data_IF_415454603820
#
_entry.id   IF_415454603820
#
_cell.length_a   1.000
_cell.length_b   1.000
_cell.length_c   1.000
_cell.angle_alpha   90.00
_cell.angle_beta   90.00
_cell.angle_gamma   90.00
#
_symmetry.space_group_name_H-M   'P 1'
#
loop_
_entity.id
_entity.type
_entity.pdbx_description
1 polymer ?
#
# COMPACT_ATOMS: atom_id res chain seq x y z
N UNK A 1 -37.64 13.87 18.75
CA UNK A 1 -36.77 12.73 19.88
C UNK A 1 -36.75 11.56 18.93
N UNK A 2 -36.08 11.27 18.01
CA UNK A 2 -36.07 10.20 17.46
C UNK A 2 -35.65 8.87 18.57
N UNK A 3 -36.14 7.85 18.55
CA UNK A 3 -36.09 6.86 19.18
C UNK A 3 -35.06 5.87 18.46
N UNK A 4 -34.25 5.53 19.20
CA UNK A 4 -32.54 4.85 18.81
C UNK A 4 -32.71 3.54 18.51
N UNK A 5 -32.91 3.05 17.39
CA UNK A 5 -33.03 1.61 17.27
C UNK A 5 -32.52 0.76 18.08
N UNK A 6 -32.79 -0.40 18.81
CA UNK A 6 -32.16 -1.20 19.73
C UNK A 6 -30.90 -1.36 19.56
N UNK A 7 -31.03 -1.80 18.04
CA UNK A 7 -29.42 -2.29 17.66
C UNK A 7 -28.71 -1.67 17.79
N UNK A 8 -28.86 0.15 17.64
CA UNK A 8 -28.14 0.91 17.90
C UNK A 8 -26.98 1.43 19.14
N UNK A 9 -28.17 0.91 20.34
CA UNK A 9 -28.02 0.98 21.94
C UNK A 9 -26.64 -0.19 21.75
N UNK A 10 -27.13 -1.54 21.31
CA UNK A 10 -26.22 -2.70 21.64
C UNK A 10 -24.99 -2.63 21.19
N UNK A 11 -24.79 -1.59 20.12
CA UNK A 11 -23.32 -1.17 19.28
C UNK A 11 -23.01 -0.33 19.97
N UNK A 12 -23.14 0.33 20.58
CA UNK A 12 -22.78 1.88 21.50
C UNK A 12 -22.12 1.08 22.61
N UNK A 13 -23.04 -0.09 23.11
CA UNK A 13 -22.25 -0.22 24.28
C UNK A 13 -21.17 -1.15 24.04
N UNK A 14 -21.64 -1.85 23.41
CA UNK A 14 -19.89 -2.71 22.92
C UNK A 14 -19.23 -2.33 22.75
N UNK A 15 -18.90 -1.12 21.41
CA UNK A 15 -18.23 -0.13 21.34
C UNK A 15 -17.64 0.82 22.78
N UNK A 16 -18.33 1.28 23.46
CA UNK A 16 -17.72 1.48 25.07
C UNK A 16 -17.04 0.91 25.54
N UNK A 17 -17.56 -0.47 26.10
CA UNK A 17 -17.19 -1.16 26.75
C UNK A 17 -15.67 -1.75 26.12
N UNK A 18 -15.56 -2.26 24.77
CA UNK A 18 -14.34 -2.38 24.30
C UNK A 18 -13.14 -1.04 24.33
N UNK A 19 -13.49 -0.11 24.41
CA UNK A 19 -12.74 1.06 24.95
C UNK A 19 -12.78 1.41 25.50
N UNK A 20 -13.22 0.88 26.90
CA UNK A 20 -13.23 1.20 28.49
C UNK A 20 -11.73 0.09 28.64
N UNK A 21 -12.17 -0.91 27.90
CA UNK A 21 -11.33 -2.16 28.21
C UNK A 21 -10.04 -2.06 27.94
N UNK A 22 -10.07 -1.47 26.06
CA UNK A 22 -8.31 -0.73 25.65
C UNK A 22 -8.06 0.36 26.17
N UNK A 23 -8.24 1.14 27.14
CA UNK A 23 -7.40 2.33 27.77
C UNK A 23 -7.53 1.50 29.39
N UNK A 24 -7.98 0.67 29.73
CA UNK A 24 -7.79 0.08 30.81
C UNK A 24 -6.44 -0.88 30.65
N UNK A 25 -6.27 -2.06 29.72
CA UNK A 25 -5.17 -2.68 29.50
C UNK A 25 -3.83 -1.54 29.17
N UNK A 26 -3.96 -0.69 28.63
CA UNK A 26 -2.73 0.39 28.63
C UNK A 26 -2.24 1.76 29.45
N UNK A 27 -3.22 1.32 30.58
CA UNK A 27 -2.81 1.91 32.04
C UNK A 27 -1.27 1.09 32.57
N UNK A 28 -0.11 1.74 32.59
CA UNK A 28 1.22 1.52 33.13
C UNK A 28 1.11 0.42 34.40
N UNK A 29 -0.13 0.90 35.23
CA UNK A 29 -0.51 0.68 36.80
C UNK A 29 -0.69 -0.83 36.70
N UNK A 30 -1.37 -1.20 36.13
CA UNK A 30 -1.99 -2.86 35.61
C UNK A 30 -1.69 -3.72 34.94
N UNK A 31 -0.12 -3.59 34.56
CA UNK A 31 0.07 -4.48 33.66
C UNK A 31 0.72 -6.22 34.14
N UNK A 32 0.48 -5.75 35.60
CA UNK A 32 0.59 -7.70 36.29
C UNK A 32 -0.64 -8.21 36.28
N UNK A 33 -1.61 -7.86 36.36
CA UNK A 33 -2.94 -8.19 36.79
C UNK A 33 -3.55 -9.16 35.92
N UNK A 34 -3.54 -8.84 34.33
CA UNK A 34 -3.65 -9.34 33.24
C UNK A 34 -2.77 -9.63 32.06
N UNK A 35 -2.18 -11.01 32.07
CA UNK A 35 -1.34 -11.19 31.47
C UNK A 35 -1.99 -12.21 29.89
N UNK A 36 -3.72 -12.23 30.14
CA UNK A 36 -4.17 -12.72 28.89
C UNK A 36 -4.76 -11.89 28.44
N UNK A 37 -4.34 -11.69 27.10
CA UNK A 37 -5.12 -10.75 25.70
C UNK A 37 -6.79 -11.24 26.39
N UNK A 38 -7.22 -9.99 27.46
CA UNK A 38 -8.59 -10.11 27.05
C UNK A 38 -9.72 -9.63 25.83
N UNK A 39 -9.89 -11.04 24.86
CA UNK A 39 -10.56 -10.25 23.50
C UNK A 39 -12.21 -10.93 24.31
N UNK A 40 -12.64 -9.31 23.61
CA UNK A 40 -14.01 -9.55 24.69
C UNK A 40 -15.21 -10.01 23.83
N UNK A 41 -14.62 -10.92 22.48
CA UNK A 41 -15.31 -12.02 21.79
C UNK A 41 -15.48 -13.28 22.25
N UNK A 42 -14.13 -13.93 23.24
CA UNK A 42 -13.93 -14.83 23.90
C UNK A 42 -14.32 -15.34 24.97
N UNK A 43 -14.52 -13.53 25.40
CA UNK A 43 -15.31 -14.02 26.94
C UNK A 43 -16.84 -14.57 27.11
N UNK A 44 -16.81 -15.87 27.77
CA UNK A 44 -18.14 -16.96 28.20
C UNK A 44 -19.31 -16.41 27.98
N UNK A 45 -19.19 -15.31 28.87
CA UNK A 45 -20.54 -14.30 29.56
C UNK A 45 -21.26 -13.96 28.43
N UNK A 46 -20.38 -13.36 27.14
CA UNK A 46 -20.86 -12.41 26.06
C UNK A 46 -21.05 -13.46 24.32
N UNK A 47 -20.15 -14.72 24.79
CA UNK A 47 -20.66 -15.64 23.72
C UNK A 47 -21.89 -15.82 23.00
N UNK A 48 -23.12 -15.85 23.74
CA UNK A 48 -24.42 -15.83 23.57
C UNK A 48 -24.71 -14.78 22.75
N UNK A 49 -24.44 -13.23 22.55
CA UNK A 49 -24.64 -12.35 22.25
C UNK A 49 -23.91 -12.05 21.37
N UNK A 50 -22.65 -12.42 21.38
CA UNK A 50 -21.60 -11.90 20.22
C UNK A 50 -21.11 -12.73 18.83
N UNK A 51 -21.69 -14.22 19.32
CA UNK A 51 -21.07 -15.55 18.52
C UNK A 51 -21.51 -15.58 17.37
N UNK A 52 -22.87 -14.57 16.79
CA UNK A 52 -23.64 -14.54 15.34
C UNK A 52 -22.48 -14.17 14.35
N UNK A 53 -22.14 -15.18 13.12
CA UNK A 53 -21.12 -13.91 11.98
C UNK A 53 -21.79 -12.89 12.33
N UNK A 54 -22.51 -12.32 11.93
CA UNK A 54 -23.02 -11.00 11.63
C UNK A 54 -22.50 -10.44 13.03
N UNK A 55 -23.02 -10.00 13.89
CA UNK A 55 -21.94 -9.21 15.29
C UNK A 55 -20.52 -9.53 14.99
N UNK A 56 -19.71 -10.89 14.79
CA UNK A 56 -18.46 -11.06 14.95
C UNK A 56 -18.01 -10.02 13.32
N UNK A 57 -18.56 -9.83 12.29
CA UNK A 57 -18.36 -8.89 11.20
C UNK A 57 -18.38 -7.64 11.67
N UNK A 58 -19.37 -7.25 12.18
CA UNK A 58 -19.43 -5.90 12.64
C UNK A 58 -18.58 -5.57 14.16
N UNK A 59 -18.20 -6.44 14.79
CA UNK A 59 -17.28 -5.99 15.90
C UNK A 59 -15.58 -5.92 15.21
N UNK A 60 -15.73 -6.85 13.96
CA UNK A 60 -14.19 -6.75 13.19
C UNK A 60 -14.37 -5.24 12.03
N UNK A 61 -15.38 -4.82 11.58
CA UNK A 61 -15.60 -3.87 10.69
C UNK A 61 -15.33 -2.70 11.86
N UNK A 62 -15.84 -2.63 12.98
CA UNK A 62 -15.26 -1.60 13.83
C UNK A 62 -14.10 -1.54 13.96
N UNK A 63 -13.07 -2.26 14.66
CA UNK A 63 -11.72 -2.64 15.23
C UNK A 63 -11.01 -2.22 13.55
N UNK A 64 -11.12 -2.86 12.61
CA UNK A 64 -10.86 -2.27 11.24
C UNK A 64 -11.01 -0.79 10.98
N UNK A 65 -11.83 -0.07 11.65
CA UNK A 65 -12.24 1.42 10.98
C UNK A 65 -11.46 2.15 11.95
N UNK A 66 -11.22 1.56 12.95
CA UNK A 66 -10.20 1.63 14.23
C UNK A 66 -8.54 2.03 14.16
N UNK A 67 -8.15 0.57 13.00
CA UNK A 67 -6.58 0.54 12.54
C UNK A 67 -6.29 -0.53 13.43
N UNK A 68 -6.99 -1.40 14.39
CA UNK A 68 -6.92 -2.22 15.32
C UNK A 68 -6.51 -3.60 14.34
N UNK A 69 -5.29 -3.26 13.18
CA UNK A 69 -5.61 -4.59 12.21
C UNK A 69 -5.41 -6.31 12.68
N UNK A 70 -4.42 -5.99 14.09
CA UNK A 70 -4.15 -7.54 14.12
C UNK A 70 -5.61 -8.20 14.65
N UNK A 71 -6.82 -7.26 15.68
CA UNK A 71 -7.61 -7.95 16.30
C UNK A 71 -8.83 -8.32 15.07
N UNK A 72 -8.82 -7.13 14.46
CA UNK A 72 -9.73 -7.13 13.48
C UNK A 72 -9.68 -8.56 12.40
N UNK A 73 -8.22 -8.70 12.09
CA UNK A 73 -7.84 -9.80 11.45
C UNK A 73 -8.14 -11.33 12.23
N UNK A 74 -7.95 -11.47 13.49
CA UNK A 74 -8.18 -12.53 14.38
C UNK A 74 -9.92 -12.71 14.07
N UNK A 75 -10.56 -11.74 14.41
CA UNK A 75 -11.60 -12.10 14.14
C UNK A 75 -12.13 -12.35 12.66
N UNK A 76 -12.00 -11.76 11.73
CA UNK A 76 -12.39 -11.89 10.04
C UNK A 76 -11.53 -13.25 9.99
N UNK A 77 -10.47 -13.41 9.93
CA UNK A 77 -9.67 -15.12 10.17
C UNK A 77 -9.94 -16.29 10.61
N UNK A 78 -10.29 -16.05 12.29
CA UNK A 78 -10.33 -17.40 12.85
C UNK A 78 -11.89 -17.51 13.17
N UNK A 79 -12.52 -16.22 13.12
CA UNK A 79 -13.96 -16.47 13.47
C UNK A 79 -14.51 -16.47 12.47
N UNK A 80 -14.45 -15.99 10.74
CA UNK A 80 -15.04 -16.27 10.46
C UNK A 80 -14.81 -17.17 9.09
N UNK A 81 -13.73 -16.66 8.18
CA UNK A 81 -13.17 -17.37 7.24
C UNK A 81 -13.07 -18.88 7.47
N UNK A 82 -12.13 -19.11 8.28
CA UNK A 82 -11.50 -20.15 9.08
C UNK A 82 -12.81 -21.52 9.07
N UNK A 83 -13.99 -20.47 10.14
CA UNK A 83 -15.30 -21.50 9.94
C UNK A 83 -16.09 -21.68 8.86
N UNK A 84 -15.41 -21.08 7.40
CA UNK A 84 -16.52 -21.46 6.27
C UNK A 84 -17.55 -20.35 6.62
N UNK A 85 -17.73 -19.30 7.07
CA UNK A 85 -19.15 -18.12 7.12
C UNK A 85 -18.19 -16.61 6.63
N UNK A 86 -16.84 -16.51 6.01
CA UNK A 86 -16.54 -15.85 5.76
C UNK A 86 -17.03 -15.37 4.44
N UNK A 87 -17.43 -14.36 3.88
CA UNK A 87 -17.71 -13.68 2.68
C UNK A 87 -16.58 -13.12 1.81
N UNK A 88 -16.50 -13.24 0.29
CA UNK A 88 -15.47 -11.56 -0.30
C UNK A 88 -14.79 -10.81 0.98
N UNK A 89 -15.75 -9.95 0.72
CA UNK A 89 -15.39 -9.21 1.86
C UNK A 89 -14.32 -9.37 3.18
N UNK A 90 -15.15 -10.05 4.01
CA UNK A 90 -14.39 -10.60 5.28
C UNK A 90 -12.91 -11.26 4.83
N UNK A 91 -12.79 -11.75 3.66
CA UNK A 91 -11.85 -12.13 2.96
C UNK A 91 -10.53 -11.10 2.25
N UNK A 92 -11.22 -9.85 1.81
CA UNK A 92 -10.59 -8.74 1.37
C UNK A 92 -10.06 -7.98 2.96
N UNK A 93 -10.65 -7.82 3.51
CA UNK A 93 -10.46 -7.10 4.52
C UNK A 93 -9.45 -7.95 5.75
N UNK A 94 -9.45 -9.46 5.75
CA UNK A 94 -8.61 -10.49 6.28
C UNK A 94 -7.18 -9.81 5.55
N UNK A 95 -7.37 -9.70 4.48
CA UNK A 95 -6.02 -9.58 3.40
C UNK A 95 -5.53 -8.20 3.61
N UNK A 96 -5.90 -7.20 3.89
CA UNK A 96 -5.89 -5.65 4.33
C UNK A 96 -5.27 -6.41 5.45
N UNK A 97 -5.48 -5.92 6.79
CA UNK A 97 -5.07 -6.21 7.81
C UNK A 97 -3.58 -7.28 7.79
N UNK A 98 -3.25 -8.35 7.31
CA UNK A 98 -2.13 -9.16 6.99
C UNK A 98 -1.40 -8.12 5.77
N UNK A 99 -1.55 -7.34 5.32
CA UNK A 99 -0.94 -6.28 4.56
C UNK A 99 -0.35 -4.99 5.19
N UNK A 100 -1.14 -4.57 6.40
CA UNK A 100 -0.72 -3.88 7.19
C UNK A 100 -0.02 -3.82 8.28
N UNK A 101 -0.01 -5.20 8.78
CA UNK A 101 1.00 -6.38 9.26
C UNK A 101 2.25 -6.40 8.67
N UNK A 102 2.74 -6.28 7.31
CA UNK A 102 3.79 -6.51 6.57
C UNK A 102 3.75 -7.71 6.07
N UNK A 103 2.67 -8.95 6.56
CA UNK A 103 2.40 -10.38 6.31
C UNK A 103 2.10 -10.95 5.27
N UNK A 104 3.37 -10.21 3.90
CA UNK A 104 2.54 -10.14 2.40
C UNK A 104 2.18 -11.91 1.73
N UNK A 105 2.60 -12.41 2.58
CA UNK A 105 2.03 -14.22 1.40
C UNK A 105 1.10 -13.97 2.21
N UNK A 106 0.55 -14.06 3.45
CA UNK A 106 -0.16 -14.28 3.91
C UNK A 106 -1.53 -13.93 3.75
N UNK A 107 -1.29 -12.95 3.07
CA UNK A 107 -2.49 -11.70 2.79
C UNK A 107 -2.59 -12.02 1.42
N UNK A 108 -1.55 -12.43 0.52
CA UNK A 108 -2.15 -12.71 -0.61
C UNK A 108 -2.47 -14.08 -0.99
N UNK A 109 -2.67 -14.96 -0.02
CA UNK A 109 -3.74 -16.26 0.31
C UNK A 109 -4.90 -15.65 1.30
N UNK A 110 -5.24 -14.80 1.64
CA UNK A 110 -6.30 -14.52 1.46
C UNK A 110 -7.25 -13.88 0.54
N UNK A 111 -6.06 -13.03 -0.01
CA UNK A 111 -6.98 -12.37 -1.29
C UNK A 111 -7.26 -13.06 -2.59
N UNK A 112 -6.29 -13.91 -2.67
CA UNK A 112 -6.65 -15.80 -3.51
C UNK A 112 -8.28 -15.85 -3.20
N UNK A 113 -8.27 -15.99 -1.96
CA UNK A 113 -9.81 -16.98 -1.13
C UNK A 113 -10.91 -15.25 -1.92
N UNK A 114 -10.28 -14.43 -1.76
CA UNK A 114 -11.44 -12.89 -2.13
C UNK A 114 -11.85 -13.51 -3.35
N UNK A 115 -10.89 -13.39 -3.97
CA UNK A 115 -10.95 -13.41 -5.27
C UNK A 115 -11.55 -14.90 -6.08
N UNK A 116 -11.37 -15.82 -5.69
CA UNK A 116 -12.24 -17.17 -5.60
C UNK A 116 -13.74 -17.20 -5.43
N UNK A 117 -13.99 -16.41 -4.87
CA UNK A 117 -15.48 -15.59 -4.11
C UNK A 117 -16.37 -14.61 -5.16
N UNK A 118 -15.31 -13.95 -5.40
CA UNK A 118 -15.22 -12.58 -6.23
C UNK A 118 -14.44 -12.22 -7.03
N UNK A 119 -14.43 -12.81 -8.05
CA UNK A 119 -13.55 -12.98 -9.33
C UNK A 119 -13.27 -11.43 -9.88
N UNK A 120 -12.38 -11.09 -10.28
CA UNK A 120 -11.44 -10.00 -11.02
C UNK A 120 -11.87 -8.92 -10.53
N UNK A 121 -11.77 -8.84 -9.33
CA UNK A 121 -12.82 -7.30 -8.30
C UNK A 121 -11.38 -6.51 -8.49
N UNK A 122 -11.59 -5.75 -8.81
CA UNK A 122 -10.59 -4.31 -9.22
C UNK A 122 -9.62 -3.92 -7.94
N UNK A 123 -10.10 -3.86 -6.82
CA UNK A 123 -9.51 -3.29 -5.65
C UNK A 123 -8.88 -4.61 -5.13
N UNK A 124 -9.05 -5.82 -5.70
CA UNK A 124 -8.30 -7.10 -4.68
C UNK A 124 -7.36 -7.03 -5.51
N UNK A 125 -7.42 -7.11 -6.91
CA UNK A 125 -6.66 -7.25 -7.52
C UNK A 125 -4.65 -6.09 -7.80
N UNK A 126 -5.62 -4.92 -7.51
CA UNK A 126 -4.36 -3.80 -6.94
C UNK A 126 -3.87 -4.36 -5.52
N UNK A 127 -4.71 -4.34 -4.37
CA UNK A 127 -4.16 -5.09 -3.09
C UNK A 127 -2.97 -6.35 -3.56
N UNK A 128 -3.47 -7.53 -4.68
CA UNK A 128 -2.43 -8.59 -4.44
C UNK A 128 -1.47 -7.84 -5.22
N UNK A 129 -1.32 -7.03 -6.41
CA UNK A 129 -0.13 -6.78 -6.95
C UNK A 129 1.14 -5.85 -6.43
N UNK A 130 0.10 -5.26 -5.20
CA UNK A 130 0.58 -4.39 -4.28
C UNK A 130 1.83 -5.54 -3.53
N UNK A 131 1.10 -6.48 -3.01
CA UNK A 131 1.71 -7.33 -2.19
C UNK A 131 3.35 -8.03 -2.22
N UNK A 132 2.60 -8.67 -4.31
CA UNK A 132 3.67 -9.18 -5.04
C UNK A 132 4.86 -8.14 -4.83
N UNK A 133 4.45 -6.74 -5.67
CA UNK A 133 5.58 -5.65 -5.39
C UNK A 133 6.17 -5.67 -3.87
N UNK A 134 5.86 -5.93 -2.97
CA UNK A 134 6.40 -5.79 -1.96
C UNK A 134 7.48 -6.98 -1.55
N UNK A 135 6.83 -8.05 -2.57
CA UNK A 135 7.58 -9.82 -2.11
C UNK A 135 8.40 -9.60 -3.39
N UNK A 136 9.04 -8.42 -4.17
CA UNK A 136 9.54 -8.47 -5.39
C UNK A 136 9.44 -9.46 -6.29
N UNK A 137 8.37 -10.00 -6.36
CA UNK A 137 6.79 -10.81 -7.10
C UNK A 137 6.80 -9.86 -8.30
N UNK A 138 8.04 -9.21 -9.16
CA UNK A 138 7.29 -8.59 -10.11
C UNK A 138 6.70 -8.77 -11.37
N UNK A 139 6.35 -10.49 -11.79
CA UNK A 139 6.00 -10.62 -12.91
C UNK A 139 4.43 -10.61 -12.27
N UNK A 140 4.38 -11.49 -11.15
CA UNK A 140 2.97 -11.79 -10.83
C UNK A 140 2.28 -10.42 -10.57
N UNK A 141 3.18 -9.35 -10.02
CA UNK A 141 2.49 -7.87 -9.91
C UNK A 141 2.25 -7.42 -11.29
N UNK A 142 2.17 -7.89 -12.48
CA UNK A 142 2.23 -7.16 -13.31
C UNK A 142 0.40 -8.07 -14.22
N UNK A 143 0.95 -9.18 -13.91
CA UNK A 143 -0.32 -10.41 -13.80
C UNK A 143 -1.65 -10.02 -13.57
N UNK A 144 -1.06 -9.15 -12.32
CA UNK A 144 -2.84 -8.65 -11.60
C UNK A 144 -3.12 -7.38 -12.35
N UNK A 145 -2.10 -6.61 -12.42
CA UNK A 145 -1.94 -5.15 -13.04
C UNK A 145 -2.87 -5.22 -14.68
N UNK A 146 -2.10 -6.43 -15.56
CA UNK A 146 -2.70 -5.78 -16.54
C UNK A 146 -4.42 -6.80 -16.54
N UNK A 147 -4.58 -7.45 -15.68
CA UNK A 147 -6.41 -7.65 -15.30
C UNK A 147 -7.10 -6.31 -15.41
N UNK A 148 -6.37 -6.17 -14.32
CA UNK A 148 -6.90 -4.09 -14.09
C UNK A 148 -6.87 -3.25 -15.57
N UNK A 149 -5.55 -3.18 -15.95
CA UNK A 149 -5.98 -2.46 -16.89
C UNK A 149 -6.72 -2.87 -18.28
N UNK A 150 -7.60 -3.90 -18.69
CA UNK A 150 -8.46 -4.24 -19.56
C UNK A 150 -9.57 -3.85 -18.43
N UNK A 151 -10.06 -3.54 -17.52
CA UNK A 151 -10.91 -2.80 -16.73
C UNK A 151 -10.62 -1.35 -16.81
N UNK A 152 -10.07 -0.83 -16.55
CA UNK A 152 -9.08 0.44 -16.50
C UNK A 152 -7.92 1.11 -17.41
N UNK A 153 -8.60 1.15 -18.81
CA UNK A 153 -6.98 1.07 -19.47
C UNK A 153 -6.60 3.04 -19.50
N UNK A 154 -7.46 3.53 -19.06
CA UNK A 154 -6.81 4.89 -18.93
C UNK A 154 -6.39 5.50 -17.55
N UNK A 155 -5.97 4.31 -16.59
CA UNK A 155 -5.98 5.12 -15.35
C UNK A 155 -4.73 5.29 -14.82
N UNK A 156 -4.40 6.33 -15.33
CA UNK A 156 -2.72 6.85 -14.91
C UNK A 156 -2.23 6.41 -13.65
N UNK A 157 -2.54 5.90 -13.02
CA UNK A 157 -1.40 5.61 -11.62
C UNK A 157 -1.32 3.95 -11.90
N UNK A 158 -2.21 3.18 -12.40
CA UNK A 158 -2.20 1.63 -13.29
C UNK A 158 -1.15 1.98 -14.22
N UNK A 159 -1.09 2.92 -15.08
CA UNK A 159 0.13 2.74 -16.27
C UNK A 159 1.37 2.85 -15.34
N UNK A 160 1.71 3.65 -14.45
CA UNK A 160 2.79 4.47 -13.87
C UNK A 160 3.28 3.13 -13.06
N UNK A 161 2.33 1.88 -12.54
CA UNK A 161 2.24 0.95 -11.80
C UNK A 161 3.51 -0.20 -12.93
N UNK A 162 2.35 -0.44 -13.81
CA UNK A 162 2.70 -1.47 -15.25
C UNK A 162 4.37 -0.69 -15.34
N UNK A 163 4.37 0.09 -15.72
CA UNK A 163 5.93 0.65 -16.22
C UNK A 163 7.19 0.24 -15.56
N UNK A 164 6.42 0.64 -13.66
CA UNK A 164 7.49 0.18 -13.02
C UNK A 164 7.81 -0.73 -12.41
N UNK A 165 6.92 -1.99 -12.51
CA UNK A 165 7.00 -2.81 -12.81
C UNK A 165 7.74 -3.80 -13.52
N UNK A 166 7.55 -3.18 -14.86
CA UNK A 166 8.10 -3.70 -16.01
C UNK A 166 9.89 -2.72 -16.51
N UNK A 167 10.21 -1.88 -15.67
CA UNK A 167 11.53 -1.46 -15.20
C UNK A 167 12.64 -1.91 -13.91
N UNK A 168 11.64 -2.60 -13.29
CA UNK A 168 12.12 -3.62 -11.87
C UNK A 168 12.97 -5.02 -12.22
N UNK A 169 11.85 -5.47 -13.90
CA UNK A 169 12.21 -6.50 -14.57
C UNK A 169 13.01 -6.32 -15.40
N UNK A 170 13.79 -5.32 -15.91
CA UNK A 170 14.89 -4.41 -16.82
C UNK A 170 14.09 -4.52 -18.23
N UNK A 171 12.78 -4.48 -18.44
CA UNK A 171 12.14 -4.53 -19.69
C UNK A 171 12.08 -2.78 -20.02
N UNK A 172 12.89 -2.29 -20.05
CA UNK A 172 13.03 -0.70 -20.36
C UNK A 172 12.12 -0.14 -21.51
N UNK A 173 11.99 -1.03 -22.36
CA UNK A 173 11.53 -0.35 -24.01
C UNK A 173 10.17 -0.77 -23.52
N UNK A 174 9.55 -1.32 -23.09
CA UNK A 174 7.79 -1.66 -22.75
C UNK A 174 7.94 -0.46 -21.50
N UNK A 175 8.76 -0.35 -20.58
CA UNK A 175 8.41 0.37 -19.14
C UNK A 175 8.44 1.80 -19.45
N UNK A 176 9.25 1.84 -20.73
CA UNK A 176 9.03 3.44 -21.39
C UNK A 176 7.95 3.82 -22.37
N UNK A 177 7.62 2.29 -22.76
CA UNK A 177 5.90 3.06 -23.74
C UNK A 177 4.67 3.46 -22.60
N UNK A 178 4.65 2.52 -21.58
CA UNK A 178 3.68 2.87 -20.74
C UNK A 178 3.85 4.18 -20.26
N UNK A 179 5.21 4.61 -20.13
CA UNK A 179 5.22 6.03 -19.04
C UNK A 179 5.25 7.53 -20.03
N UNK A 180 5.81 6.97 -21.67
CA UNK A 180 5.26 8.10 -22.01
C UNK A 180 3.63 8.37 -22.82
N UNK A 181 2.83 7.19 -22.10
CA UNK A 181 1.62 6.85 -22.38
C UNK A 181 0.90 7.77 -21.36
N UNK A 182 1.40 8.05 -20.82
CA UNK A 182 1.21 8.88 -18.72
C UNK A 182 1.78 10.62 -19.40
N UNK A 183 2.83 10.46 -19.79
CA UNK A 183 3.29 11.61 -20.32
C UNK A 183 2.46 12.45 -21.19
N UNK A 184 2.44 11.97 -22.28
CA UNK A 184 1.01 12.19 -23.15
C UNK A 184 -0.34 12.88 -22.30
N UNK A 185 -0.86 11.87 -21.43
CA UNK A 185 -2.02 11.96 -21.27
C UNK A 185 -1.89 13.30 -20.05
N UNK A 186 -1.16 13.57 -19.78
CA UNK A 186 -1.05 14.74 -18.32
C UNK A 186 -0.23 15.72 -18.67
N UNK A 187 -0.63 16.89 -18.58
CA UNK A 187 0.52 17.81 -18.63
C UNK A 187 1.66 17.77 -17.68
N UNK A 188 2.85 17.07 -18.21
CA UNK A 188 4.21 17.26 -17.40
C UNK A 188 4.44 16.18 -16.14
N UNK A 189 3.77 15.26 -16.18
CA UNK A 189 3.47 14.70 -14.61
C UNK A 189 5.05 14.06 -14.10
N UNK A 190 5.54 15.06 -13.21
CA UNK A 190 7.00 14.90 -12.46
C UNK A 190 7.31 12.76 -12.36
N UNK A 191 6.45 12.30 -12.19
CA UNK A 191 6.92 10.95 -11.43
C UNK A 191 7.09 10.20 -13.02
N UNK A 192 6.24 10.69 -13.98
CA UNK A 192 6.79 9.68 -15.21
C UNK A 192 7.78 10.18 -16.08
N UNK A 193 8.53 11.71 -15.87
CA UNK A 193 9.55 12.42 -16.25
C UNK A 193 10.66 11.28 -15.44
N UNK A 194 10.50 10.94 -14.30
CA UNK A 194 11.75 10.45 -13.75
C UNK A 194 12.02 9.68 -14.02
N UNK A 195 10.55 8.36 -14.29
CA UNK A 195 11.04 6.72 -14.23
C UNK A 195 11.16 6.84 -15.93
N UNK A 196 11.44 7.95 -17.21
CA UNK A 196 11.22 7.78 -18.34
C UNK A 196 12.77 8.33 -17.91
N UNK A 197 13.46 9.49 -17.60
CA UNK A 197 15.14 9.56 -17.20
C UNK A 197 15.55 8.42 -16.37
N UNK A 198 14.83 7.52 -15.71
CA UNK A 198 15.97 6.78 -14.85
C UNK A 198 15.79 5.44 -16.21
N UNK A 199 14.76 5.10 -16.78
CA UNK A 199 14.83 4.11 -17.84
C UNK A 199 15.92 4.62 -19.13
N UNK A 200 16.02 5.84 -19.65
CA UNK A 200 16.98 5.95 -20.44
C UNK A 200 18.58 6.16 -20.12
N UNK A 201 19.03 6.22 -18.31
CA UNK A 201 19.83 5.96 -17.64
C UNK A 201 20.33 4.75 -17.67
N UNK A 202 19.82 3.70 -17.28
CA UNK A 202 19.64 2.11 -17.31
C UNK A 202 19.97 1.31 -18.79
N UNK A 203 19.37 2.35 -19.83
CA UNK A 203 19.76 1.47 -20.89
C UNK A 203 21.03 2.22 -21.69
N UNK A 204 21.75 3.30 -21.04
CA UNK A 204 23.17 4.07 -21.80
C UNK A 204 22.81 5.10 -22.37
N UNK A 205 21.62 5.49 -22.54
CA UNK A 205 21.21 6.60 -23.18
C UNK A 205 21.01 7.90 -22.42
N UNK A 206 22.34 8.15 -22.38
CA UNK A 206 22.53 9.77 -21.33
C UNK A 206 22.36 10.57 -21.72
N UNK A 207 22.29 11.13 -22.90
CA UNK A 207 21.47 12.39 -23.61
C UNK A 207 20.20 12.89 -23.16
N UNK A 208 19.46 12.01 -23.18
CA UNK A 208 17.90 11.23 -23.13
C UNK A 208 17.88 11.57 -21.80
N UNK A 209 18.17 10.95 -21.11
CA UNK A 209 18.16 10.99 -19.67
C UNK A 209 18.25 12.42 -18.71
N UNK A 210 19.48 12.60 -19.43
CA UNK A 210 19.63 14.23 -19.15
C UNK A 210 18.60 15.58 -19.16
N UNK A 211 18.12 15.53 -20.79
CA UNK A 211 17.04 16.06 -20.75
C UNK A 211 15.74 16.14 -19.71
N UNK A 212 15.07 15.12 -19.42
CA UNK A 212 14.21 14.62 -18.56
C UNK A 212 15.03 15.42 -16.75
N UNK A 213 15.92 15.06 -16.74
CA UNK A 213 16.34 15.56 -15.58
C UNK A 213 16.35 16.98 -15.18
N UNK A 214 17.10 17.51 -16.51
CA UNK A 214 17.12 19.18 -16.81
C UNK A 214 15.87 19.58 -16.52
N UNK A 215 14.67 19.33 -17.30
CA UNK A 215 13.48 19.35 -17.34
C UNK A 215 12.67 19.45 -15.98
N UNK A 216 13.01 18.17 -15.33
CA UNK A 216 12.12 18.17 -13.23
C UNK A 216 13.26 18.66 -12.80
N UNK A 217 14.55 19.84 -12.96
CA UNK A 217 14.98 20.82 -11.77
C UNK A 217 14.35 22.01 -12.21
N UNK A 218 13.74 22.15 -13.47
CA UNK A 218 13.18 23.78 -13.77
C UNK A 218 11.64 23.24 -13.15
N UNK A 219 11.25 22.41 -12.57
CA UNK A 219 9.95 22.43 -11.85
C UNK A 219 10.19 22.56 -10.47
N UNK A 220 8.30 23.94 -10.54
CA UNK A 220 7.96 24.31 -9.00
C UNK A 220 8.23 23.46 -7.95
N UNK A 221 8.36 22.00 -7.86
CA UNK A 221 9.04 20.79 -6.84
C UNK A 221 10.00 20.12 -7.25
N UNK A 222 11.24 20.33 -6.72
CA UNK A 222 12.65 19.66 -7.21
C UNK A 222 12.91 18.52 -6.01
N UNK A 223 12.48 17.01 -6.09
CA UNK A 223 13.08 16.64 -5.34
C UNK A 223 14.74 16.71 -5.03
N UNK A 224 15.39 16.24 -4.21
CA UNK A 224 16.64 15.93 -3.80
C UNK A 224 17.03 14.93 -4.76
N UNK A 225 16.20 13.82 -4.51
CA UNK A 225 16.15 12.88 -5.84
C UNK A 225 16.80 12.98 -7.56
N UNK A 226 16.20 14.16 -7.70
CA UNK A 226 16.09 14.54 -8.91
C UNK A 226 17.77 15.09 -9.59
N UNK A 227 17.97 15.98 -8.46
CA UNK A 227 19.68 16.67 -8.91
C UNK A 227 20.44 15.46 -8.44
N UNK A 228 20.50 14.19 -7.56
CA UNK A 228 21.21 13.20 -7.68
C UNK A 228 20.94 12.18 -8.91
N UNK A 229 20.03 12.24 -9.06
CA UNK A 229 20.10 11.52 -10.91
C UNK A 229 20.73 12.35 -11.53
N UNK A 230 20.47 13.67 -11.62
CA UNK A 230 20.83 14.38 -12.84
C UNK A 230 22.39 14.35 -12.91
N UNK A 231 23.44 14.44 -11.30
CA UNK A 231 24.33 14.05 -10.79
C UNK A 231 25.32 12.93 -11.73
N UNK A 232 24.34 12.11 -11.18
CA UNK A 232 24.61 10.48 -11.60
C UNK A 232 25.01 10.18 -13.05
N UNK A 233 23.94 11.35 -14.48
CA UNK A 233 23.78 11.07 -15.65
C UNK A 233 24.67 11.65 -16.66
N UNK A 234 25.06 13.04 -15.64
CA UNK A 234 26.34 13.58 -16.02
C UNK A 234 27.33 13.32 -15.79
N UNK A 235 27.85 12.32 -14.71
CA UNK A 235 28.53 11.40 -14.25
C UNK A 235 29.06 10.37 -15.03
N UNK A 236 28.21 10.19 -15.78
CA UNK A 236 28.28 8.71 -16.46
C UNK A 236 28.68 9.24 -18.16
N UNK A 237 28.24 10.68 -18.13
CA UNK A 237 28.48 11.34 -19.34
C UNK A 237 30.41 12.07 -19.26
N UNK A 238 31.00 11.51 -18.27
CA UNK A 238 31.75 12.44 -18.17
C UNK A 238 32.07 13.62 -17.72
N UNK A 239 31.30 14.40 -17.67
CA UNK A 239 30.62 15.76 -17.35
C UNK A 239 30.87 16.20 -15.57
N UNK A 240 31.98 15.75 -15.57
CA UNK A 240 32.34 15.86 -13.67
C UNK A 240 32.12 17.70 -13.06
N UNK A 241 32.35 18.78 -13.61
CA UNK A 241 31.62 19.72 -13.22
C UNK A 241 30.10 20.22 -13.38
N UNK A 242 29.25 19.72 -14.10
CA UNK A 242 28.12 19.69 -13.99
C UNK A 242 27.37 18.60 -12.68
N UNK A 243 28.13 17.06 -12.69
CA UNK A 243 27.83 16.20 -11.75
C UNK A 243 27.85 16.62 -10.76
N UNK A 244 29.45 17.36 -10.53
CA UNK A 244 29.34 18.03 -9.26
C UNK A 244 28.55 19.60 -8.59
N UNK A 245 27.89 20.26 -9.60
CA UNK A 245 27.57 21.07 -9.28
C UNK A 245 26.03 20.50 -8.94
N UNK A 246 24.88 19.36 -9.73
CA UNK A 246 24.35 18.74 -9.46
C UNK A 246 24.05 18.59 -7.98
N UNK A 247 25.20 17.49 -7.35
CA UNK A 247 25.29 16.98 -6.05
C UNK A 247 25.10 18.39 -5.09
N UNK A 248 26.19 19.19 -5.40
CA UNK A 248 25.56 20.24 -3.89
C UNK A 248 24.23 21.20 -4.49
N UNK A 249 23.46 20.87 -5.26
CA UNK A 249 21.99 21.25 -5.07
C UNK A 249 21.85 20.43 -4.22
N UNK A 250 21.92 18.97 -4.23
CA UNK A 250 21.16 18.03 -4.35
C UNK A 250 21.15 18.06 -2.07
N UNK A 251 22.79 17.98 -1.82
CA UNK A 251 22.57 18.45 -0.57
C UNK A 251 22.25 19.46 -0.13
N UNK A 252 22.14 20.47 -0.86
CA UNK A 252 21.36 22.14 -0.12
C UNK A 252 20.09 22.25 -0.13
N UNK A 253 19.52 20.72 -0.77
CA UNK A 253 17.91 21.01 -0.46
C UNK A 253 17.62 19.51 0.36
N UNK A 254 18.64 18.22 0.88
CA UNK A 254 18.59 17.81 1.94
C UNK A 254 18.52 18.40 3.24
N UNK A 255 17.65 18.01 3.71
CA UNK A 255 17.10 18.58 5.28
C UNK A 255 17.84 17.81 6.37
N UNK A 256 18.76 16.89 6.62
CA UNK A 256 19.35 16.38 6.80
C UNK A 256 20.40 15.55 6.36
N UNK A 257 21.45 15.06 7.03
CA UNK A 257 23.16 14.50 6.30
C UNK A 257 22.57 13.13 6.15
N UNK A 258 21.52 12.56 7.16
CA UNK A 258 21.54 10.70 7.31
C UNK A 258 21.07 11.07 6.16
N UNK A 259 20.42 11.57 5.60
CA UNK A 259 18.81 11.80 4.26
C UNK A 259 20.13 11.42 3.17
N UNK A 260 21.33 12.10 3.01
CA UNK A 260 22.30 12.21 2.15
C UNK A 260 22.51 10.54 1.70
N UNK A 261 23.25 9.95 2.91
CA UNK A 261 24.23 8.76 2.52
C UNK A 261 22.90 7.93 2.19
N UNK A 262 22.02 7.51 2.51
CA UNK A 262 21.11 6.59 2.22
C UNK A 262 20.89 6.83 0.06
#
# INVERSE_FOLDING_TARGET
>A
KGEKKPSNISRQYIHDLYRFFKLWMYRSEMHDIFTDDLSLWKCEALKPLMHTPENLKQIADYLFSKDYFQEACTIYYDELCNKGKGDADSWQKTGFCLQKMKKYTEALQAYAQADLLKPEHIWTLKQMAQCHKKLHHYQEALDCLYKVETMQPDNLNLLLQIGQCLASLHMYDKALSYFFKVEYMETAPANAQRAIGWCYFMTGKYTEAARFFDKLQQADEVLTSDWLNAGHVYLAQNNIPKALECYRQAESHCQSHDEFIQ
#
